data_IF_414941834384
#
_entry.id   IF_414941834384
#
_cell.length_a   1.000
_cell.length_b   1.000
_cell.length_c   1.000
_cell.angle_alpha   90.00
_cell.angle_beta   90.00
_cell.angle_gamma   90.00
#
_symmetry.space_group_name_H-M   'P 1'
#
loop_
_entity.id
_entity.type
_entity.pdbx_description
1 polymer ?
#
# COMPACT_ATOMS: atom_id res chain seq x y z
N UNK A 1 -6.79 -2.25 -15.43
CA UNK A 1 -5.80 -0.78 -15.97
C UNK A 1 -6.81 -0.14 -14.86
N UNK A 2 -7.98 -0.02 -15.50
CA UNK A 2 -9.01 1.49 -15.06
C UNK A 2 -9.44 1.60 -13.20
N UNK A 3 -9.34 -0.01 -12.40
CA UNK A 3 -9.29 -0.24 -11.26
C UNK A 3 -7.97 0.09 -10.16
N UNK A 4 -6.71 -0.32 -11.12
CA UNK A 4 -5.75 0.30 -10.50
C UNK A 4 -5.73 1.94 -10.84
N UNK A 5 -5.97 2.15 -11.26
CA UNK A 5 -5.72 3.57 -11.29
C UNK A 5 -6.67 4.81 -10.43
N UNK A 6 -7.42 3.77 -10.86
CA UNK A 6 -8.73 4.77 -9.41
C UNK A 6 -8.64 4.49 -8.29
N UNK A 7 -7.54 3.41 -7.95
CA UNK A 7 -7.23 3.06 -6.47
C UNK A 7 -6.20 4.28 -6.12
N UNK A 8 -5.19 4.05 -7.04
CA UNK A 8 -3.83 5.15 -7.04
C UNK A 8 -4.40 6.52 -6.73
N UNK A 9 -5.32 7.41 -7.74
CA UNK A 9 -6.30 8.42 -7.36
C UNK A 9 -6.35 8.59 -6.11
N UNK A 10 -7.30 7.56 -5.59
CA UNK A 10 -7.79 7.90 -4.23
C UNK A 10 -6.55 7.55 -3.17
N UNK A 11 -5.83 6.75 -3.20
CA UNK A 11 -4.32 7.17 -2.47
C UNK A 11 -3.42 7.98 -2.22
N UNK A 12 -3.35 8.96 -4.01
CA UNK A 12 -2.92 9.98 -3.95
C UNK A 12 -3.63 11.14 -2.99
N UNK A 13 -4.92 11.32 -3.33
CA UNK A 13 -5.72 12.33 -2.41
C UNK A 13 -5.19 12.57 -1.18
N UNK A 14 -5.35 10.98 -0.82
CA UNK A 14 -4.98 10.94 1.11
C UNK A 14 -3.93 11.49 1.36
N UNK A 15 -3.10 10.44 0.39
CA UNK A 15 -1.26 11.08 0.93
C UNK A 15 -1.08 12.93 0.87
N UNK A 16 -2.23 13.44 -0.21
CA UNK A 16 -1.42 14.42 -0.20
C UNK A 16 -1.98 15.80 0.97
N UNK A 17 -3.87 15.01 1.27
CA UNK A 17 -4.06 16.10 2.02
C UNK A 17 -3.72 15.59 3.47
N UNK A 18 -3.43 14.31 3.41
CA UNK A 18 -2.87 14.24 5.61
C UNK A 18 -1.79 14.92 5.39
N UNK A 19 -0.19 15.11 4.67
CA UNK A 19 0.79 15.24 4.40
C UNK A 19 0.80 16.92 3.80
N UNK A 20 0.00 17.67 3.50
CA UNK A 20 0.58 19.24 3.39
C UNK A 20 1.25 18.66 1.41
N UNK A 21 1.19 17.97 1.20
CA UNK A 21 1.58 17.95 -0.39
C UNK A 21 0.86 18.83 -1.36
N UNK A 22 1.13 19.74 -2.05
CA UNK A 22 0.68 20.67 -2.67
C UNK A 22 0.99 19.59 -4.10
N UNK A 23 0.02 20.36 -4.98
CA UNK A 23 -0.28 19.87 -6.54
C UNK A 23 1.77 20.45 -7.28
N UNK A 24 1.85 21.17 -6.98
CA UNK A 24 3.18 21.77 -7.36
C UNK A 24 4.11 20.45 -6.98
N UNK A 25 4.47 20.52 -5.36
CA UNK A 25 5.34 19.05 -5.30
C UNK A 25 5.08 17.92 -6.26
N UNK A 26 3.85 17.68 -6.77
CA UNK A 26 3.17 16.48 -7.04
C UNK A 26 3.84 16.54 -8.84
N UNK A 27 3.73 17.65 -9.19
CA UNK A 27 4.37 17.84 -10.55
C UNK A 27 5.54 18.38 -10.49
N UNK A 28 6.25 18.43 -9.56
CA UNK A 28 7.88 18.82 -9.67
C UNK A 28 8.79 17.69 -9.42
N UNK A 29 9.97 17.45 -9.74
CA UNK A 29 11.00 17.23 -9.39
C UNK A 29 11.65 17.26 -7.82
N UNK A 30 10.72 17.80 -7.24
CA UNK A 30 10.97 17.57 -5.47
C UNK A 30 11.14 16.52 -4.56
N UNK A 31 12.15 16.60 -3.37
CA UNK A 31 12.26 15.02 -2.99
C UNK A 31 11.48 14.92 -2.46
N UNK A 32 10.21 16.25 -2.04
CA UNK A 32 9.45 16.39 -1.12
C UNK A 32 7.99 15.45 -2.04
N UNK A 33 8.03 15.67 -3.29
CA UNK A 33 7.24 15.38 -4.34
C UNK A 33 7.15 13.74 -4.17
N UNK A 34 8.72 13.18 -4.62
CA UNK A 34 9.36 11.95 -5.00
C UNK A 34 9.04 10.83 -3.49
N UNK A 35 9.11 11.70 -2.34
CA UNK A 35 9.14 10.75 -1.06
C UNK A 35 7.12 10.46 -1.14
N UNK A 36 6.23 11.29 -1.45
CA UNK A 36 5.10 11.41 -1.52
C UNK A 36 4.73 10.35 -2.17
N UNK A 37 4.78 10.20 -3.84
CA UNK A 37 5.51 8.82 -5.13
C UNK A 37 5.35 7.68 -4.21
N UNK A 38 6.47 7.72 -3.17
CA UNK A 38 7.26 6.40 -2.88
C UNK A 38 6.37 6.17 -1.46
N UNK A 39 5.39 6.52 -0.88
CA UNK A 39 4.30 6.14 0.07
C UNK A 39 3.13 5.60 -0.69
N UNK A 40 2.76 6.80 -1.65
CA UNK A 40 1.77 6.38 -2.56
C UNK A 40 2.06 4.86 -3.19
N UNK A 41 3.39 4.41 -3.35
CA UNK A 41 3.42 3.25 -4.05
C UNK A 41 3.64 1.62 -3.14
N UNK A 42 4.09 2.35 -1.77
CA UNK A 42 3.77 1.46 -0.96
C UNK A 42 2.66 1.03 -0.66
N UNK A 43 1.68 1.95 -0.45
CA UNK A 43 0.34 1.54 -0.33
C UNK A 43 -0.33 0.99 -1.15
N UNK A 44 0.06 1.24 -2.32
CA UNK A 44 -0.56 0.71 -3.63
C UNK A 44 -0.40 -0.74 -3.36
N UNK A 45 0.88 -0.91 -3.51
CA UNK A 45 1.42 -2.68 -3.76
C UNK A 45 0.89 -2.71 -2.56
N UNK A 46 0.65 -2.89 -0.94
CA UNK A 46 0.16 -3.21 0.38
C UNK A 46 -1.10 -4.22 -0.55
N UNK A 47 -2.32 -2.61 -0.91
CA UNK A 47 -3.61 -3.06 -1.21
C UNK A 47 -3.74 -4.18 -2.55
N UNK A 48 -2.83 -4.26 -3.36
CA UNK A 48 -2.61 -5.41 -4.27
C UNK A 48 -2.20 -6.82 -3.80
N UNK A 49 -1.34 -7.07 -2.73
CA UNK A 49 -0.91 -8.11 -1.79
C UNK A 49 -1.81 -7.98 -1.54
N UNK A 50 -2.84 -7.38 -0.61
CA UNK A 50 -3.83 -8.00 0.33
C UNK A 50 -5.18 -8.34 -0.36
N UNK A 51 -5.39 -7.62 -1.47
CA UNK A 51 -6.48 -8.50 -2.38
C UNK A 51 -6.10 -9.86 -2.78
N UNK A 52 -4.90 -10.11 -3.07
CA UNK A 52 -4.89 -11.21 -3.65
C UNK A 52 -4.71 -12.58 -2.42
N UNK A 53 -4.42 -12.03 -1.08
CA UNK A 53 -4.63 -12.80 0.04
C UNK A 53 -6.11 -13.34 0.28
N UNK A 54 -6.70 -11.98 -0.10
CA UNK A 54 -8.52 -11.98 0.22
C UNK A 54 -8.76 -13.30 -0.60
N UNK A 55 -8.15 -12.97 -2.41
CA UNK A 55 -8.88 -14.00 -2.87
C UNK A 55 -8.36 -15.33 -2.51
N UNK A 56 -7.32 -15.73 -1.94
CA UNK A 56 -6.67 -16.95 -1.29
C UNK A 56 -7.44 -17.84 -0.19
N UNK A 57 -7.45 -16.63 1.06
CA UNK A 57 -7.87 -16.90 2.35
C UNK A 57 -9.36 -16.98 2.88
N UNK A 58 -9.90 -15.50 1.95
CA UNK A 58 -11.25 -15.23 2.88
C UNK A 58 -11.93 -15.88 2.68
N UNK A 59 -13.47 -16.36 3.23
CA UNK A 59 -14.39 -17.22 2.83
C UNK A 59 -15.37 -16.30 3.73
N UNK A 60 -16.66 -16.64 3.20
CA UNK A 60 -18.45 -15.91 3.43
C UNK A 60 -18.44 -15.38 4.85
N UNK A 61 -17.56 -16.62 5.79
CA UNK A 61 -17.75 -16.37 7.40
C UNK A 61 -16.33 -15.76 8.35
N UNK A 62 -15.24 -15.59 6.82
CA UNK A 62 -14.21 -14.92 7.74
C UNK A 62 -13.69 -13.81 6.80
N UNK A 63 -14.22 -13.13 5.91
CA UNK A 63 -13.97 -11.81 4.92
C UNK A 63 -12.39 -11.48 4.87
N UNK A 64 -11.63 -10.88 5.63
CA UNK A 64 -10.75 -10.28 6.32
C UNK A 64 -10.61 -9.45 5.61
N UNK A 65 -11.64 -8.26 6.12
CA UNK A 65 -11.77 -6.99 5.41
C UNK A 65 -11.06 -6.24 6.10
N UNK A 66 -10.80 -4.81 5.35
CA UNK A 66 -9.41 -3.97 5.96
C UNK A 66 -8.72 -4.56 6.76
N UNK A 67 -8.00 -3.58 7.67
CA UNK A 67 -6.72 -4.73 8.14
C UNK A 67 -6.96 -5.82 8.50
N UNK A 68 -7.87 -6.84 8.56
CA UNK A 68 -8.00 -8.19 8.27
C UNK A 68 -6.75 -9.57 7.92
N UNK A 69 -6.86 -8.88 6.39
CA UNK A 69 -6.17 -9.20 5.49
C UNK A 69 -4.81 -8.94 5.72
N UNK A 70 -4.31 -7.45 6.30
CA UNK A 70 -3.18 -7.47 6.78
C UNK A 70 -2.41 -8.69 7.90
N UNK A 71 -3.32 -8.60 8.99
CA UNK A 71 -2.85 -8.98 10.16
C UNK A 71 -2.55 -10.74 10.33
N UNK A 72 -4.00 -11.07 8.96
CA UNK A 72 -3.49 -12.44 8.89
C UNK A 72 -2.86 -12.73 7.89
N UNK A 73 -2.15 -12.26 6.82
CA UNK A 73 -0.92 -12.20 5.67
C UNK A 73 0.60 -12.34 6.70
N UNK A 74 0.55 -11.25 7.76
CA UNK A 74 1.93 -11.66 8.75
C UNK A 74 1.74 -12.68 9.57
N UNK A 75 0.74 -13.25 9.75
CA UNK A 75 0.49 -14.43 10.87
C UNK A 75 1.05 -15.50 10.15
N UNK A 76 0.08 -15.85 8.48
CA UNK A 76 0.42 -16.75 7.97
C UNK A 76 2.42 -16.54 7.52
N UNK A 77 2.80 -15.71 7.13
CA UNK A 77 4.30 -15.54 6.98
C UNK A 77 4.88 -15.63 8.27
N UNK A 78 4.76 -15.28 9.52
CA UNK A 78 6.08 -15.04 10.91
C UNK A 78 5.88 -16.23 11.70
N UNK A 79 4.25 -16.27 11.87
CA UNK A 79 3.68 -17.33 13.16
C UNK A 79 3.54 -16.38 14.46
N UNK A 80 3.67 -15.37 13.95
CA UNK A 80 3.31 -13.96 15.27
C UNK A 80 1.88 -14.36 15.38
N UNK A 81 1.67 -13.90 16.68
CA UNK A 81 0.83 -14.29 17.70
C UNK A 81 -0.08 -12.60 17.11
N UNK A 82 -1.72 -13.02 16.83
CA UNK A 82 -2.60 -11.79 16.27
C UNK A 82 -2.44 -10.37 17.31
N UNK A 83 -1.89 -10.88 18.87
CA UNK A 83 -1.66 -9.14 19.10
C UNK A 83 -0.41 -8.59 18.99
N UNK A 84 0.03 -9.60 19.07
CA UNK A 84 2.17 -8.91 18.34
C UNK A 84 1.59 -8.62 16.88
N UNK A 85 1.17 -9.03 16.26
CA UNK A 85 0.18 -8.59 14.56
C UNK A 85 -0.34 -7.01 14.84
N UNK A 86 -0.92 -7.01 15.69
CA UNK A 86 -1.62 -5.63 15.49
C UNK A 86 -0.95 -4.68 16.47
N UNK A 87 0.43 -4.59 16.71
CA UNK A 87 0.72 -3.86 17.52
C UNK A 87 1.63 -3.18 16.80
N UNK A 88 2.17 -3.47 14.96
CA UNK A 88 3.12 -3.20 14.09
C UNK A 88 2.34 -1.57 13.83
N UNK A 89 3.36 -0.40 13.97
CA UNK A 89 2.66 0.60 12.67
C UNK A 89 2.89 -0.02 11.55
N UNK A 90 2.65 1.03 10.86
CA UNK A 90 2.64 0.67 8.78
C UNK A 90 4.10 0.68 8.58
N UNK A 91 5.15 0.92 9.23
CA UNK A 91 6.51 0.84 8.84
C UNK A 91 6.86 -0.09 9.16
N UNK A 92 6.29 -0.69 10.66
CA UNK A 92 7.01 -2.30 10.69
C UNK A 92 6.48 -3.31 10.46
N UNK A 93 4.98 -2.86 9.74
CA UNK A 93 4.26 -3.82 8.81
C UNK A 93 5.49 -3.88 7.53
N UNK A 94 5.46 -2.77 6.63
CA UNK A 94 6.12 -2.51 5.53
C UNK A 94 7.48 -3.34 5.83
N UNK A 95 8.32 -3.22 6.81
CA UNK A 95 9.54 -3.75 7.55
C UNK A 95 9.25 -5.13 6.93
N UNK A 96 8.54 -5.59 8.14
CA UNK A 96 8.30 -7.96 8.30
C UNK A 96 7.82 -8.01 6.66
N UNK A 97 6.94 -7.15 5.26
CA UNK A 97 6.83 -7.47 4.20
C UNK A 97 7.64 -7.30 2.94
N UNK A 98 9.17 -6.47 3.16
CA UNK A 98 9.60 -6.28 2.54
C UNK A 98 9.82 -7.03 1.66
N UNK A 99 10.28 -7.87 1.55
CA UNK A 99 10.80 -8.99 0.39
C UNK A 99 9.53 -8.90 -0.53
N UNK A 100 7.93 -8.65 -0.04
CA UNK A 100 7.07 -8.89 -1.23
C UNK A 100 6.65 -7.74 -1.64
N UNK A 101 7.56 -6.69 -1.24
CA UNK A 101 7.84 -5.33 -2.15
C UNK A 101 8.77 -5.20 -3.53
N UNK A 102 9.12 -6.40 -3.87
CA UNK A 102 10.49 -6.55 -4.40
C UNK A 102 9.93 -7.18 -5.94
N UNK A 103 10.29 -6.17 -6.93
CA UNK A 103 9.91 -6.23 -8.06
C UNK A 103 9.47 -7.45 -9.12
N UNK A 104 10.55 -8.55 -8.72
CA UNK A 104 10.20 -10.25 -8.94
C UNK A 104 9.33 -10.44 -8.40
N UNK A 105 8.34 -9.74 -7.09
CA UNK A 105 6.94 -10.65 -6.77
C UNK A 105 5.72 -9.52 -7.02
N UNK A 106 6.33 -8.73 -7.88
CA UNK A 106 5.18 -8.11 -8.15
C UNK A 106 4.42 -8.61 -9.98
N UNK A 107 2.70 -8.45 -9.46
CA UNK A 107 2.31 -8.53 -11.13
C UNK A 107 2.50 -7.99 -12.08
N UNK A 108 3.06 -8.05 -13.32
CA UNK A 108 3.30 -7.24 -14.34
C UNK A 108 2.61 -5.78 -14.61
N UNK A 109 1.19 -6.17 -14.09
CA UNK A 109 0.36 -5.06 -14.47
C UNK A 109 0.66 -3.89 -13.72
N UNK A 110 0.65 -4.25 -12.09
CA UNK A 110 1.31 -3.74 -10.55
C UNK A 110 2.63 -2.78 -11.33
N UNK A 111 3.99 -3.34 -11.77
CA UNK A 111 4.68 -3.16 -11.84
C UNK A 111 4.64 -1.91 -13.28
N UNK A 112 3.57 -1.84 -14.07
CA UNK A 112 2.89 -1.05 -15.42
C UNK A 112 2.92 -0.28 -14.56
N UNK A 113 1.83 -0.27 -13.76
CA UNK A 113 1.48 1.31 -13.26
C UNK A 113 2.86 2.06 -12.40
N UNK A 114 3.31 1.56 -11.41
CA UNK A 114 4.47 2.03 -10.69
C UNK A 114 5.46 2.70 -11.82
N UNK A 115 5.81 2.17 -12.87
CA UNK A 115 6.36 2.93 -14.16
C UNK A 115 5.74 3.95 -14.68
N UNK A 116 4.01 4.31 -14.97
CA UNK A 116 3.49 5.36 -15.80
C UNK A 116 3.69 6.29 -14.70
N UNK A 117 3.14 6.09 -13.16
CA UNK A 117 3.12 6.88 -11.87
C UNK A 117 4.41 7.84 -12.02
N UNK A 118 5.56 7.08 -12.08
CA UNK A 118 6.94 7.65 -12.06
C UNK A 118 7.86 7.23 -10.77
N UNK A 119 7.23 5.69 -10.19
CA UNK A 119 7.71 6.11 -9.20
C UNK A 119 9.05 5.27 -9.54
N UNK A 120 10.05 6.34 -8.75
CA UNK A 120 11.33 6.23 -8.86
C UNK A 120 12.04 5.22 -8.30
N UNK A 121 13.31 3.99 -8.68
CA UNK A 121 13.82 2.78 -8.22
C UNK A 121 15.35 3.44 -7.11
N UNK A 122 14.60 4.27 -5.91
CA UNK A 122 15.67 4.79 -5.35
C UNK A 122 14.88 4.77 -3.57
N UNK A 123 15.83 4.88 -3.15
CA UNK A 123 15.43 5.01 -1.70
C UNK A 123 15.22 6.82 -1.23
N UNK A 124 13.93 6.34 -0.98
CA UNK A 124 13.09 8.09 -0.58
C UNK A 124 12.70 7.95 1.12
N UNK A 125 12.92 8.36 2.82
CA UNK A 125 12.31 8.66 3.69
C UNK A 125 10.47 8.65 3.61
N UNK A 126 10.07 7.76 4.21
CA UNK A 126 8.78 8.28 4.30
C UNK A 126 8.27 7.71 5.81
N UNK A 127 9.24 8.15 6.55
CA UNK A 127 9.01 8.09 7.85
C UNK A 127 8.16 9.22 8.42
N UNK A 128 7.80 9.96 8.00
CA UNK A 128 7.29 11.31 8.55
C UNK A 128 5.57 11.37 8.18
N UNK A 129 5.51 10.02 6.90
CA UNK A 129 4.29 9.95 6.54
C UNK A 129 3.52 9.67 7.74
N UNK A 130 2.01 10.33 7.02
CA UNK A 130 1.01 9.90 8.29
C UNK A 130 0.12 8.12 8.08
N UNK A 131 0.37 7.84 9.42
CA UNK A 131 -0.24 6.72 9.28
C UNK A 131 -1.95 6.60 8.76
N UNK A 132 -2.66 7.54 8.66
CA UNK A 132 -3.75 7.44 7.79
C UNK A 132 -4.16 7.56 6.60
N UNK A 133 -3.16 7.75 5.84
CA UNK A 133 -2.66 7.52 4.66
C UNK A 133 -2.88 6.30 4.07
N UNK A 134 -3.15 5.27 4.75
CA UNK A 134 -3.44 3.84 4.93
C UNK A 134 -4.86 3.92 5.56
N UNK A 135 -5.89 4.04 4.35
CA UNK A 135 -7.54 3.38 4.91
C UNK A 135 -7.72 1.86 4.04
N UNK A 136 -7.39 0.90 4.37
CA UNK A 136 -7.44 -0.34 3.66
C UNK A 136 -8.84 -0.37 3.70
N UNK A 137 -9.81 -0.13 4.44
CA UNK A 137 -11.53 -0.34 3.97
C UNK A 137 -12.20 0.23 2.89
N UNK A 138 -11.47 1.47 2.53
CA UNK A 138 -11.79 2.15 1.70
C UNK A 138 -11.02 1.48 0.12
N UNK A 139 -9.54 1.69 0.25
CA UNK A 139 -9.09 1.10 -1.05
C UNK A 139 -9.41 -0.15 -1.01
N UNK A 140 -10.36 -0.81 -0.20
CA UNK A 140 -10.58 -2.11 -0.42
C UNK A 140 -11.74 -2.37 -1.80
N UNK A 141 -12.51 -1.47 -1.61
CA UNK A 141 -13.32 -1.27 -2.63
C UNK A 141 -13.43 -1.07 -3.94
N UNK A 142 -12.12 -0.75 -4.44
CA UNK A 142 -11.82 -0.66 -5.96
C UNK A 142 -10.95 -1.62 -5.90
N UNK A 143 -10.81 -3.06 -5.58
CA UNK A 143 -9.85 -4.07 -5.96
C UNK A 143 -11.37 -5.45 -5.77
N UNK A 144 -12.72 -5.14 -5.20
CA UNK A 144 -13.47 -6.19 -5.36
C UNK A 144 -13.99 -6.48 -6.62
N UNK A 145 -13.89 -7.38 -6.93
CA UNK A 145 -14.83 -8.12 -7.95
C UNK A 145 -16.10 -7.66 -7.93
#
# INVERSE_FOLDING_TARGET
MQKYDDLWQAIEMRVRENNDITHIDMTTDTARGQAARQRIAQIFILEVLLARHREKYASSFVPLAGEEALYHLIFKRTGWKPFEVKQLSFIDTLFVLAELFRDENLPAEVRAVLRSQGVKDEFLPTYDFSEKDWAPRENEIFLKR
#
